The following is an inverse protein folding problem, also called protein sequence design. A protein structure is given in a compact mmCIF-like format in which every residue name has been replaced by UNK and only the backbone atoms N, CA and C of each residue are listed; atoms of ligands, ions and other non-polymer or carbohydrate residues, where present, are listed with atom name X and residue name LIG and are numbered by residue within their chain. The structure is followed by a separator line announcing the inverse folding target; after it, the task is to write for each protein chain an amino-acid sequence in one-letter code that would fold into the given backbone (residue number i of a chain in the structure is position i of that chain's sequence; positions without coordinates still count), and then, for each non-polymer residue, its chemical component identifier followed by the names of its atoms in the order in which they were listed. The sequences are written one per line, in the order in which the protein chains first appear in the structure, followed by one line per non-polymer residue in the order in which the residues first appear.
data_IF_127892526876
#
_entry.id   IF_127892526876
#
_cell.length_a   1.000
_cell.length_b   1.000
_cell.length_c   1.000
_cell.angle_alpha   90.00
_cell.angle_beta   90.00
_cell.angle_gamma   90.00
#
_symmetry.space_group_name_H-M   'P 1'
#
loop_
_entity.id
_entity.type
_entity.pdbx_description
1 polymer ?
#
# COMPACT_ATOMS: atom_id res chain seq x y z
N UNK A 1 6.74 -7.62 2.92
CA UNK A 1 5.74 -6.63 3.78
C UNK A 1 6.54 -5.40 3.80
N UNK A 2 7.20 -5.15 4.92
CA UNK A 2 7.98 -3.88 4.84
C UNK A 2 9.14 -3.10 3.75
N UNK A 3 9.96 -4.42 3.60
CA UNK A 3 11.06 -3.99 2.33
C UNK A 3 9.86 -2.99 1.18
N UNK A 4 9.09 -3.65 0.82
CA UNK A 4 7.88 -3.68 -0.20
C UNK A 4 7.41 -2.79 -0.07
N UNK A 5 6.74 -2.34 1.34
CA UNK A 5 6.46 -1.32 1.49
C UNK A 5 7.36 0.27 1.26
N UNK A 6 8.58 0.26 1.93
CA UNK A 6 9.91 0.83 1.82
C UNK A 6 10.21 1.17 0.34
N UNK A 7 9.91 0.71 -0.86
CA UNK A 7 10.49 0.54 -1.96
C UNK A 7 9.20 1.53 -2.79
N UNK A 8 7.79 1.44 -2.17
CA UNK A 8 6.33 1.81 -2.69
C UNK A 8 6.59 3.13 -2.32
N UNK A 9 7.27 3.68 -1.15
CA UNK A 9 7.67 4.81 -0.16
C UNK A 9 8.31 5.97 -1.12
N UNK A 10 9.49 4.82 -1.17
CA UNK A 10 10.32 5.46 -2.27
C UNK A 10 9.93 5.80 -3.65
N UNK A 11 9.74 5.08 -3.79
CA UNK A 11 8.90 5.68 -5.63
C UNK A 11 7.83 6.79 -5.07
N UNK A 12 7.24 6.61 -4.33
CA UNK A 12 6.42 8.27 -4.30
C UNK A 12 7.12 9.21 -3.92
N UNK A 13 8.03 9.03 -3.26
CA UNK A 13 9.22 9.98 -3.13
C UNK A 13 9.64 10.84 -3.92
N UNK A 14 10.12 9.42 -5.16
CA UNK A 14 10.74 10.31 -6.15
C UNK A 14 10.05 11.04 -7.66
N UNK A 15 8.82 10.22 -7.40
CA UNK A 15 7.29 10.97 -8.05
C UNK A 15 7.33 12.24 -7.71
N UNK A 16 7.08 12.73 -6.17
CA UNK A 16 6.71 13.94 -6.03
C UNK A 16 7.86 14.65 -5.83
N UNK A 17 9.49 14.40 -5.79
CA UNK A 17 10.21 15.20 -5.79
C UNK A 17 10.93 15.44 -6.93
N UNK A 18 10.65 14.62 -7.94
CA UNK A 18 11.44 14.74 -9.08
C UNK A 18 10.49 15.24 -10.46
N UNK A 19 9.71 14.00 -10.92
CA UNK A 19 8.54 14.16 -11.71
C UNK A 19 7.62 15.62 -11.59
N UNK A 20 6.88 15.35 -10.75
CA UNK A 20 5.91 15.98 -10.09
C UNK A 20 6.28 17.93 -10.08
N UNK A 21 7.15 18.01 -9.49
CA UNK A 21 8.57 19.18 -9.20
C UNK A 21 8.48 19.99 -10.67
N UNK A 22 9.17 18.76 -11.58
CA UNK A 22 9.63 19.14 -13.01
C UNK A 22 8.73 19.97 -13.66
N UNK A 23 7.35 19.15 -13.51
CA UNK A 23 6.23 19.67 -14.47
C UNK A 23 5.48 20.96 -14.28
N UNK A 24 5.59 20.86 -12.58
CA UNK A 24 5.26 22.12 -12.18
C UNK A 24 6.05 23.52 -12.83
N UNK A 25 7.69 23.36 -12.40
CA UNK A 25 8.35 24.03 -13.03
C UNK A 25 7.60 24.35 -14.57
N UNK A 26 8.00 23.20 -15.36
CA UNK A 26 7.52 23.64 -16.67
C UNK A 26 6.19 24.51 -16.72
N UNK A 27 5.17 24.36 -16.34
CA UNK A 27 4.07 25.13 -16.18
C UNK A 27 4.41 26.83 -15.58
N UNK A 28 5.10 27.01 -14.69
CA UNK A 28 5.13 28.02 -14.00
C UNK A 28 6.58 29.08 -14.81
N UNK A 29 7.04 28.36 -15.77
CA UNK A 29 7.73 29.11 -16.80
C UNK A 29 7.06 29.20 -18.03
N UNK A 30 5.86 28.94 -18.02
CA UNK A 30 5.20 28.81 -19.69
C UNK A 30 5.41 27.87 -20.62
N UNK A 31 6.69 26.93 -20.04
CA UNK A 31 7.33 26.00 -20.99
C UNK A 31 6.13 25.15 -21.90
N UNK A 32 5.69 25.14 -22.84
CA UNK A 32 5.26 23.67 -23.41
C UNK A 32 5.59 22.49 -23.59
N UNK A 33 5.19 22.03 -22.96
CA UNK A 33 5.24 20.38 -22.88
C UNK A 33 4.12 19.77 -22.39
N UNK A 34 4.44 18.35 -22.49
CA UNK A 34 3.17 17.70 -22.77
C UNK A 34 3.28 16.50 -21.18
N UNK A 35 2.42 16.71 -20.22
CA UNK A 35 2.15 16.01 -19.06
C UNK A 35 2.56 14.37 -18.97
N UNK A 36 3.71 13.65 -18.39
CA UNK A 36 4.09 13.07 -18.18
C UNK A 36 2.89 11.99 -17.01
N UNK A 37 2.25 11.07 -17.69
CA UNK A 37 1.05 10.55 -16.61
C UNK A 37 1.48 9.23 -15.69
N UNK A 38 1.29 9.40 -14.48
CA UNK A 38 2.27 8.49 -13.69
C UNK A 38 1.00 8.27 -12.59
N UNK A 39 1.40 6.91 -12.30
CA UNK A 39 0.41 6.06 -10.91
C UNK A 39 0.85 6.67 -9.92
N UNK A 40 -0.41 7.10 -8.75
CA UNK A 40 -0.44 7.75 -8.10
C UNK A 40 -0.25 6.78 -6.71
N UNK A 41 1.30 6.33 -6.53
CA UNK A 41 1.73 5.30 -4.96
C UNK A 41 1.06 5.33 -3.86
N UNK A 42 0.65 7.10 -3.50
CA UNK A 42 0.56 7.58 -2.00
C UNK A 42 -0.95 6.71 -1.89
N UNK A 43 -1.74 6.31 -2.85
CA UNK A 43 -2.44 5.33 -2.36
C UNK A 43 -2.65 4.23 -1.38
N UNK A 44 -1.27 3.74 -2.00
CA UNK A 44 -0.73 2.40 -1.36
C UNK A 44 -0.02 2.69 -0.33
N UNK A 45 0.58 3.25 0.24
CA UNK A 45 1.40 4.07 1.17
C UNK A 45 0.48 4.49 2.26
N UNK A 46 -0.59 5.00 1.89
CA UNK A 46 -1.51 5.25 3.04
C UNK A 46 -2.38 4.28 3.26
N UNK A 47 -2.80 3.37 2.45
CA UNK A 47 -3.06 1.80 2.82
C UNK A 47 -2.01 1.20 3.84
N UNK A 48 -1.24 1.13 3.53
CA UNK A 48 -0.26 1.30 4.74
C UNK A 48 0.14 1.74 6.33
N UNK A 49 0.17 2.59 5.64
CA UNK A 49 0.70 3.64 7.29
C UNK A 49 -0.31 4.49 7.81
N UNK A 50 -1.24 4.72 7.18
CA UNK A 50 -2.29 5.69 7.70
C UNK A 50 -2.90 5.59 9.29
N UNK A 51 -2.41 6.77 10.01
CA UNK A 51 -2.95 6.72 11.15
C UNK A 51 -4.33 6.12 11.74
N UNK A 52 -4.34 4.89 12.49
CA UNK A 52 -5.62 4.44 12.47
C UNK A 52 -6.19 3.40 11.73
N UNK A 53 -6.15 3.65 10.31
CA UNK A 53 -6.79 3.12 9.25
C UNK A 53 -5.63 2.08 8.61
N UNK A 54 -4.78 2.43 8.36
CA UNK A 54 -3.62 1.63 7.67
C UNK A 54 -3.01 0.36 8.23
N UNK A 55 -2.93 -0.82 7.41
CA UNK A 55 -2.49 -2.28 8.34
C UNK A 55 -1.60 -2.16 9.26
N UNK A 56 -0.57 -1.70 9.28
CA UNK A 56 -0.12 -1.27 10.37
C UNK A 56 -0.60 -0.94 11.72
N UNK A 57 -1.29 -0.13 11.72
CA UNK A 57 -2.56 0.71 12.72
C UNK A 57 -3.16 -0.61 13.23
N UNK A 58 -3.87 -1.22 11.91
CA UNK A 58 -4.72 -2.39 12.26
C UNK A 58 -3.75 -3.40 13.05
N UNK A 59 -2.56 -3.83 12.75
CA UNK A 59 -1.83 -5.02 13.60
C UNK A 59 -1.27 -4.38 14.95
N UNK A 60 -0.97 -3.72 14.87
CA UNK A 60 -1.00 -2.72 16.23
C UNK A 60 -1.71 -3.11 17.01
N UNK A 61 -3.35 -2.37 16.98
CA UNK A 61 -4.38 -2.46 17.55
C UNK A 61 -5.00 -4.24 18.14
N UNK A 62 -4.66 -5.17 16.98
CA UNK A 62 -5.28 -6.75 16.99
C UNK A 62 -3.70 -6.97 18.17
N UNK A 63 -2.64 -6.84 18.33
CA UNK A 63 -1.74 -6.86 19.04
C UNK A 63 -1.67 -6.48 20.53
N UNK A 64 -2.56 -5.68 20.57
CA UNK A 64 -2.99 -5.04 22.05
C UNK A 64 -4.00 -5.49 22.93
N UNK A 65 -4.81 -5.92 21.92
CA UNK A 65 -6.80 -6.32 22.50
C UNK A 65 -6.17 -7.51 23.31
N UNK A 66 -7.05 -7.23 24.56
CA UNK A 66 -7.17 -8.47 25.17
C UNK A 66 -7.90 -9.65 24.75
N UNK A 67 -7.41 -10.76 25.08
CA UNK A 67 -7.85 -11.95 24.99
C UNK A 67 -7.41 -12.78 23.65
N UNK A 68 -7.86 -13.73 23.23
CA UNK A 68 -7.10 -14.82 22.31
C UNK A 68 -6.96 -13.87 20.82
N UNK A 69 -6.22 -12.88 20.35
CA UNK A 69 -5.60 -12.61 19.41
C UNK A 69 -4.01 -13.28 18.74
N UNK A 70 -5.42 -13.25 17.51
CA UNK A 70 -4.78 -14.40 16.34
C UNK A 70 -4.35 -13.69 15.30
N UNK A 71 -3.14 -14.64 14.41
CA UNK A 71 -3.51 -13.82 12.84
C UNK A 71 -5.05 -14.29 12.27
N UNK A 72 -5.24 -15.30 12.69
CA UNK A 72 -6.46 -15.50 12.05
C UNK A 72 -7.92 -13.99 12.57
N UNK A 73 -7.90 -13.58 13.10
CA UNK A 73 -8.92 -12.50 13.82
C UNK A 73 -8.08 -11.54 12.96
N UNK A 74 -6.92 -11.02 13.15
CA UNK A 74 -6.20 -10.07 12.48
C UNK A 74 -6.71 -10.19 11.08
N UNK A 75 -6.73 -11.72 10.16
CA UNK A 75 -7.04 -11.08 8.67
C UNK A 75 -8.26 -10.92 8.94
N UNK A 76 -9.63 -11.55 9.74
CA UNK A 76 -10.76 -11.49 9.74
C UNK A 76 -10.94 -9.65 9.75
N UNK A 77 -10.35 -9.17 10.08
CA UNK A 77 -10.36 -7.65 10.58
C UNK A 77 -9.94 -6.70 9.65
N UNK A 78 -8.87 -7.40 9.00
CA UNK A 78 -8.16 -6.50 7.78
C UNK A 78 -9.26 -6.79 6.75
N UNK A 79 -10.22 -7.82 6.60
CA UNK A 79 -11.15 -7.56 5.40
C UNK A 79 -12.30 -7.12 5.95
N UNK A 80 -12.80 -7.02 6.77
CA UNK A 80 -13.71 -6.17 7.70
C UNK A 80 -13.63 -4.52 7.30
N UNK A 81 -12.07 -4.31 7.65
CA UNK A 81 -11.95 -2.76 7.38
C UNK A 81 -11.24 -2.33 5.85
N UNK A 82 -10.77 -3.27 5.15
CA UNK A 82 -10.08 -2.96 3.97
C UNK A 82 -10.53 -3.59 2.96
N UNK A 83 -11.53 -4.49 2.47
CA UNK A 83 -11.98 -5.66 1.89
C UNK A 83 -12.80 -4.89 0.95
N UNK A 84 -12.99 -3.72 0.57
CA UNK A 84 -13.42 -2.93 -0.46
C UNK A 84 -12.74 -1.76 -1.07
N UNK A 85 -11.28 -2.22 -0.48
CA UNK A 85 -10.48 -0.84 -0.80
C UNK A 85 -9.55 -1.40 -2.59
N UNK A 86 -9.61 -0.43 -3.09
CA UNK A 86 -9.28 -1.01 -4.96
C UNK A 86 -7.87 -1.79 -4.73
N UNK A 87 -7.09 -1.53 -4.24
CA UNK A 87 -5.93 -1.98 -4.34
C UNK A 87 -5.67 -2.53 -2.77
N UNK A 88 -6.60 -3.06 -2.32
CA UNK A 88 -6.44 -4.78 -1.12
C UNK A 88 -7.04 -5.87 -1.66
N UNK A 89 -6.69 -7.04 -1.62
CA UNK A 89 -7.16 -8.12 -1.88
C UNK A 89 -6.66 -9.12 -1.07
N UNK A 90 -7.99 -10.09 -0.07
CA UNK A 90 -7.58 -10.93 0.84
C UNK A 90 -7.25 -12.28 -0.12
N UNK A 91 -6.57 -13.35 0.52
CA UNK A 91 -6.58 -15.06 0.09
C UNK A 91 -8.16 -15.33 -0.03
N UNK A 92 -8.97 -14.47 0.67
CA UNK A 92 -10.34 -14.91 0.50
C UNK A 92 -11.17 -14.45 -0.69
N UNK A 93 -10.89 -13.28 -0.84
CA UNK A 93 -11.08 -12.42 -2.04
C UNK A 93 -10.97 -12.70 -3.42
N UNK A 94 -9.49 -12.91 -3.56
CA UNK A 94 -8.54 -13.34 -4.69
C UNK A 94 -8.99 -14.65 -5.61
N UNK A 95 -9.20 -14.16 -6.55
CA UNK A 95 -9.57 -15.04 -7.79
C UNK A 95 -8.51 -16.43 -7.47
N UNK A 96 -8.29 -17.18 -8.52
CA UNK A 96 -7.59 -18.75 -8.50
C UNK A 96 -6.07 -18.26 -9.06
N UNK A 97 -6.23 -17.23 -9.83
CA UNK A 97 -4.88 -16.57 -10.59
C UNK A 97 -3.92 -16.01 -9.82
N UNK A 98 -4.71 -15.16 -8.75
CA UNK A 98 -3.98 -13.73 -7.91
C UNK A 98 -3.82 -14.37 -6.26
N UNK A 99 -4.28 -15.81 -6.40
CA UNK A 99 -3.87 -16.26 -5.23
C UNK A 99 -2.78 -17.06 -5.46
N UNK A 100 -1.57 -16.75 -4.64
CA UNK A 100 -0.16 -17.11 -4.55
C UNK A 100 0.06 -17.07 -3.26
N UNK A 101 0.10 -18.67 -2.89
CA UNK A 101 0.72 -19.91 -1.84
C UNK A 101 2.66 -19.70 -1.91
N UNK A 102 3.21 -18.83 -1.04
CA UNK A 102 4.85 -18.60 -1.05
C UNK A 102 4.96 -19.96 0.27
N UNK A 103 5.73 -20.82 -0.30
CA UNK A 103 6.26 -21.52 0.81
C UNK A 103 7.17 -21.29 1.29
N UNK A 104 7.90 -21.31 1.96
CA UNK A 104 8.88 -20.87 3.15
C UNK A 104 10.32 -21.06 1.91
N UNK A 105 10.45 -22.32 1.32
CA UNK A 105 11.75 -22.37 0.26
C UNK A 105 11.24 -21.51 -0.71
N UNK A 106 10.40 -20.56 -1.09
CA UNK A 106 10.09 -19.73 -1.86
C UNK A 106 10.84 -18.40 -1.63
N UNK A 107 11.16 -17.95 -0.32
CA UNK A 107 11.86 -17.17 -0.40
C UNK A 107 13.77 -16.93 -0.22
N UNK A 108 14.21 -18.34 -0.82
CA UNK A 108 15.60 -18.69 -0.90
C UNK A 108 16.36 -18.41 -2.28
#
# INVERSE_FOLDING_TARGET
FCINYCNEKLQQLFIQLTLKSEQEEYEAEGIEWEPVQFFNNKIICDLVEERHRGIISLLDEECLRPGDATDLTFLDRLEDKMGNHPHFVTHRLADKMTRKTLERGDFR
#
